data_IF_580915116511
#
_entry.id   IF_580915116511
#
_cell.length_a   1.000
_cell.length_b   1.000
_cell.length_c   1.000
_cell.angle_alpha   90.00
_cell.angle_beta   90.00
_cell.angle_gamma   90.00
#
_symmetry.space_group_name_H-M   'P 1'
#
loop_
_entity.id
_entity.type
_entity.pdbx_description
1 polymer ?
#
# COMPACT_ATOMS: atom_id res chain seq x y z
N UNK A 1 -76.11 18.77 0.80
CA UNK A 1 -75.16 19.26 0.42
C UNK A 1 -73.69 18.51 1.16
N UNK A 2 -73.22 17.45 0.69
CA UNK A 2 -72.15 17.34 0.09
C UNK A 2 -71.31 18.68 0.05
N UNK A 3 -70.02 18.67 0.78
CA UNK A 3 -68.35 17.73 0.61
C UNK A 3 -67.83 17.08 1.86
N UNK A 4 -67.12 16.20 1.36
CA UNK A 4 -65.86 15.35 1.85
C UNK A 4 -64.38 16.41 2.03
N UNK A 5 -63.74 16.48 2.96
CA UNK A 5 -62.11 16.26 2.20
C UNK A 5 -61.62 16.34 3.77
N UNK A 6 -60.77 15.08 3.65
CA UNK A 6 -59.45 14.43 4.41
C UNK A 6 -58.62 14.72 3.50
N UNK A 7 -57.26 15.08 4.27
CA UNK A 7 -56.01 14.90 3.75
C UNK A 7 -54.42 15.40 4.21
N UNK A 8 -54.29 15.00 5.39
CA UNK A 8 -52.91 15.11 5.58
C UNK A 8 -51.73 14.54 4.78
N UNK A 9 -51.13 15.55 4.15
CA UNK A 9 -49.63 15.03 3.76
C UNK A 9 -48.37 15.51 4.11
N UNK A 10 -47.58 15.34 5.31
CA UNK A 10 -46.53 16.09 6.19
C UNK A 10 -45.41 15.61 4.87
N UNK A 11 -44.55 16.33 3.92
CA UNK A 11 -43.59 16.39 3.65
C UNK A 11 -42.35 16.75 4.09
N UNK A 12 -41.71 15.31 4.86
CA UNK A 12 -40.44 15.38 5.59
C UNK A 12 -39.31 15.16 3.93
N UNK A 13 -39.19 16.15 4.13
CA UNK A 13 -37.71 15.84 2.82
C UNK A 13 -36.64 15.33 3.59
N UNK A 14 -36.19 14.48 3.87
CA UNK A 14 -34.95 13.59 4.30
C UNK A 14 -33.52 13.82 3.50
N UNK A 15 -32.78 14.70 3.49
CA UNK A 15 -31.41 14.46 3.82
C UNK A 15 -30.71 13.83 4.12
N UNK A 16 -30.88 12.58 2.35
CA UNK A 16 -29.20 11.77 2.26
C UNK A 16 -28.15 11.80 2.07
N UNK A 17 -27.73 12.68 3.57
CA UNK A 17 -26.14 12.83 3.55
C UNK A 17 -25.61 11.15 3.24
N UNK A 18 -25.15 11.45 1.84
CA UNK A 18 -24.22 9.86 1.63
C UNK A 18 -22.67 10.30 2.07
N UNK A 19 -22.63 10.07 3.17
CA UNK A 19 -20.95 10.17 3.33
C UNK A 19 -20.06 9.45 2.58
N UNK A 20 -19.50 9.44 1.65
CA UNK A 20 -18.45 8.49 0.82
C UNK A 20 -17.46 8.68 1.81
N UNK A 21 -17.44 7.73 2.35
CA UNK A 21 -16.04 6.84 2.73
C UNK A 21 -15.06 6.95 1.76
N UNK A 22 -14.39 7.72 1.84
CA UNK A 22 -13.08 7.55 1.09
C UNK A 22 -12.89 6.63 1.47
N UNK A 23 -13.15 5.35 0.89
CA UNK A 23 -12.18 3.92 1.49
C UNK A 23 -10.56 4.28 1.38
N UNK A 24 -9.55 4.65 2.21
CA UNK A 24 -8.28 4.87 2.14
C UNK A 24 -7.50 3.56 1.37
N UNK A 25 -6.91 3.79 0.81
CA UNK A 25 -6.47 3.18 -0.13
C UNK A 25 -5.10 2.39 0.95
N UNK A 26 -5.81 0.66 1.04
CA UNK A 26 -5.67 0.13 2.11
C UNK A 26 -3.87 -0.14 2.69
N UNK A 27 -2.93 0.35 1.81
CA UNK A 27 -1.74 0.29 1.25
C UNK A 27 -1.02 1.26 2.35
N UNK A 28 -1.79 2.59 1.97
CA UNK A 28 -1.19 4.22 2.56
C UNK A 28 -1.00 4.06 3.78
N UNK A 29 0.02 4.79 4.41
CA UNK A 29 0.54 4.78 5.83
C UNK A 29 2.07 4.27 6.07
N UNK A 30 1.78 4.03 7.32
CA UNK A 30 3.88 3.53 7.56
C UNK A 30 3.69 1.71 7.96
N UNK A 31 4.43 1.03 7.44
CA UNK A 31 4.38 0.16 7.64
C UNK A 31 5.94 -1.10 8.40
N UNK A 32 6.58 -1.65 9.47
CA UNK A 32 7.95 -2.14 9.81
C UNK A 32 7.44 -4.04 9.47
N UNK A 33 8.62 -4.20 9.31
CA UNK A 33 8.71 -5.74 9.56
C UNK A 33 10.01 -6.28 9.50
N UNK A 34 10.00 -7.66 9.15
CA UNK A 34 11.37 -8.56 8.70
C UNK A 34 11.04 -9.96 7.37
N UNK A 35 12.10 -9.67 6.80
CA UNK A 35 12.28 -11.17 6.29
C UNK A 35 13.78 -11.11 5.66
N UNK A 36 14.14 -11.79 4.46
CA UNK A 36 15.03 -12.09 3.95
C UNK A 36 15.23 -11.46 2.90
N UNK A 37 16.68 -11.87 2.52
CA UNK A 37 17.01 -11.32 0.77
C UNK A 37 17.95 -12.37 0.64
N UNK A 38 17.87 -13.06 -0.72
CA UNK A 38 18.90 -13.61 -1.54
C UNK A 38 19.66 -13.38 -2.16
N UNK A 39 20.96 -13.96 -1.90
CA UNK A 39 21.43 -12.93 -3.28
C UNK A 39 21.89 -13.98 -4.11
N UNK A 40 22.34 -13.47 -5.83
CA UNK A 40 22.62 -14.57 -7.14
C UNK A 40 23.92 -15.55 -6.21
N UNK A 41 24.61 -15.28 -5.61
CA UNK A 41 25.49 -15.96 -4.90
C UNK A 41 25.15 -17.00 -4.28
N UNK A 42 23.79 -17.17 -3.66
CA UNK A 42 23.26 -18.11 -2.85
C UNK A 42 22.79 -17.76 -1.30
N UNK A 43 23.59 -16.62 -1.21
CA UNK A 43 24.00 -15.98 0.52
C UNK A 43 22.48 -15.64 0.90
N UNK A 44 22.07 -16.16 1.84
CA UNK A 44 20.70 -15.39 2.24
C UNK A 44 21.13 -14.52 3.72
N UNK A 45 20.82 -13.31 3.56
CA UNK A 45 20.64 -12.43 4.67
C UNK A 45 19.05 -11.88 5.40
N UNK A 46 19.24 -12.29 6.43
CA UNK A 46 18.05 -11.21 7.05
C UNK A 46 17.78 -10.02 7.10
N UNK A 47 16.89 -9.38 6.99
CA UNK A 47 16.63 -7.93 6.91
C UNK A 47 15.23 -7.25 7.68
N UNK A 48 15.49 -5.66 7.89
CA UNK A 48 14.38 -5.61 8.76
C UNK A 48 14.07 -4.01 8.31
N UNK A 49 12.82 -3.66 7.65
CA UNK A 49 12.25 -2.79 6.78
C UNK A 49 11.44 -1.62 7.58
N UNK A 50 11.65 -0.37 7.56
CA UNK A 50 10.54 0.27 7.69
C UNK A 50 10.38 1.09 6.46
N UNK A 51 8.58 1.60 6.34
CA UNK A 51 8.55 1.56 5.06
C UNK A 51 6.83 2.42 4.72
N UNK A 52 7.19 3.63 4.02
CA UNK A 52 5.60 5.02 4.22
C UNK A 52 5.64 4.53 3.00
N UNK A 53 4.16 4.81 2.57
CA UNK A 53 3.64 4.80 1.34
C UNK A 53 2.61 5.53 1.04
N UNK A 54 2.73 6.69 0.10
CA UNK A 54 2.01 8.11 0.39
C UNK A 54 1.30 7.41 -1.35
N UNK A 55 0.25 8.60 -1.46
CA UNK A 55 -0.85 8.57 -2.76
C UNK A 55 -0.06 9.25 -3.93
N UNK A 56 0.50 8.60 -5.13
CA UNK A 56 1.62 9.26 -5.85
C UNK A 56 0.36 10.12 -7.07
N UNK A 57 -1.07 9.55 -7.06
CA UNK A 57 -2.03 10.75 -7.68
C UNK A 57 -3.36 10.64 -6.96
N UNK A 58 -4.27 11.51 -7.39
CA UNK A 58 -5.37 12.21 -6.79
C UNK A 58 -6.45 11.10 -6.80
N UNK A 59 -6.13 10.08 -7.70
CA UNK A 59 -7.55 8.90 -7.67
C UNK A 59 -7.07 7.29 -7.10
N UNK A 60 -5.88 7.40 -6.83
CA UNK A 60 -5.62 6.60 -5.40
C UNK A 60 -4.77 5.10 -6.28
N UNK A 61 -4.52 5.51 -7.77
CA UNK A 61 -4.03 4.08 -8.23
C UNK A 61 -2.19 4.05 -8.58
N UNK A 62 -1.78 4.91 -8.03
CA UNK A 62 -0.43 5.04 -7.98
C UNK A 62 -0.06 5.44 -6.44
N UNK A 63 0.87 4.82 -5.88
CA UNK A 63 1.59 5.43 -4.53
C UNK A 63 3.47 5.08 -4.59
N UNK A 64 3.84 5.95 -4.05
CA UNK A 64 4.81 6.50 -3.76
C UNK A 64 5.69 5.41 -2.82
N UNK A 65 6.59 5.28 -2.27
CA UNK A 65 7.19 4.42 -1.21
C UNK A 65 8.68 4.69 -1.00
N UNK A 66 9.06 5.19 0.51
CA UNK A 66 10.49 5.06 1.22
C UNK A 66 10.17 3.79 1.77
N UNK A 67 11.77 3.55 1.60
CA UNK A 67 11.81 2.75 2.73
C UNK A 67 13.42 2.37 3.01
N UNK A 68 13.37 2.43 4.65
CA UNK A 68 14.94 2.20 5.46
C UNK A 68 15.13 0.83 5.62
N UNK A 69 15.93 0.28 5.31
CA UNK A 69 16.14 -1.46 5.32
C UNK A 69 17.36 -1.63 6.11
N UNK A 70 17.30 -2.35 7.11
CA UNK A 70 18.87 -2.77 7.60
C UNK A 70 18.84 -4.53 7.35
N UNK A 71 20.55 -4.95 6.97
CA UNK A 71 21.18 -6.17 7.39
C UNK A 71 21.97 -5.93 8.29
N UNK A 72 22.78 -7.64 8.41
CA UNK A 72 23.77 -7.59 9.37
C UNK A 72 24.78 -6.61 8.49
N UNK A 73 24.88 -6.52 7.54
CA UNK A 73 26.12 -5.39 6.58
C UNK A 73 26.01 -4.55 6.82
N UNK A 74 24.56 -3.33 7.23
CA UNK A 74 24.37 -1.93 7.34
C UNK A 74 23.01 -1.66 7.00
N UNK A 75 22.83 -0.79 6.57
CA UNK A 75 21.48 0.28 6.59
C UNK A 75 21.48 0.96 5.04
N UNK A 76 20.61 0.99 4.46
CA UNK A 76 20.17 1.42 3.03
C UNK A 76 19.14 1.65 2.86
N UNK A 77 18.82 2.79 2.13
CA UNK A 77 17.35 3.95 1.83
C UNK A 77 16.89 3.03 0.28
N UNK A 78 15.58 2.76 0.11
CA UNK A 78 15.32 2.36 -1.16
C UNK A 78 13.76 3.30 -1.30
N UNK A 79 13.87 3.79 -2.95
CA UNK A 79 12.43 4.64 -3.19
C UNK A 79 11.60 3.11 -4.19
N UNK A 80 10.72 4.34 -4.38
CA UNK A 80 9.93 3.63 -5.31
C UNK A 80 8.18 4.24 -5.73
N UNK A 81 7.85 3.50 -7.03
CA UNK A 81 6.56 3.38 -7.26
C UNK A 81 5.83 2.14 -7.22
N UNK A 82 4.54 2.28 -7.45
CA UNK A 82 3.50 0.92 -7.19
C UNK A 82 2.71 2.12 -7.67
N UNK A 83 1.92 0.60 -8.85
CA UNK A 83 0.35 0.94 -9.10
C UNK A 83 -0.63 -0.34 -8.18
N UNK A 84 -1.86 0.07 -8.18
CA UNK A 84 -2.98 -0.59 -7.82
C UNK A 84 -3.34 -1.78 -9.05
N UNK A 85 -3.01 -3.05 -8.80
CA UNK A 85 -3.78 -4.07 -9.52
C UNK A 85 -5.07 -4.46 -9.16
N UNK A 86 -5.55 -4.73 -7.75
CA UNK A 86 -6.92 -4.84 -7.14
C UNK A 86 -6.86 -4.68 -6.28
N UNK A 87 -8.21 -4.49 -5.46
CA UNK A 87 -8.22 -4.00 -4.10
C UNK A 87 -7.30 -4.14 -2.96
N UNK A 88 -5.87 -5.10 -3.22
CA UNK A 88 -5.44 -5.69 -1.96
C UNK A 88 -4.15 -5.57 -2.54
N UNK A 89 -3.69 -5.57 -3.67
CA UNK A 89 -2.64 -6.03 -4.95
C UNK A 89 -1.81 -4.89 -5.68
N UNK A 90 -0.24 -4.66 -5.29
CA UNK A 90 0.06 -3.71 -6.22
C UNK A 90 1.39 -4.32 -6.29
N UNK A 91 1.59 -3.39 -7.95
CA UNK A 91 2.96 -3.81 -8.22
C UNK A 91 3.37 -2.28 -8.84
N UNK A 92 5.26 -2.65 -9.04
CA UNK A 92 6.12 -1.42 -9.58
C UNK A 92 7.26 -1.77 -9.66
N UNK A 93 7.90 -0.26 -9.33
CA UNK A 93 9.40 -0.79 -9.09
C UNK A 93 10.50 0.08 -8.06
N UNK A 94 11.26 -0.63 -7.69
CA UNK A 94 11.97 0.33 -7.01
C UNK A 94 13.40 0.64 -7.20
N UNK A 95 14.18 1.70 -6.52
CA UNK A 95 15.35 2.24 -6.94
C UNK A 95 15.87 2.88 -5.81
N UNK A 96 17.47 2.20 -5.75
CA UNK A 96 18.47 2.64 -4.56
C UNK A 96 19.37 4.06 -4.78
N UNK A 97 19.77 4.71 -3.71
CA UNK A 97 20.49 5.81 -3.84
C UNK A 97 21.18 6.10 -4.55
N UNK A 98 22.11 4.90 -5.59
CA UNK A 98 22.84 5.23 -6.08
C UNK A 98 22.66 4.48 -7.22
N UNK A 99 21.37 4.66 -7.76
CA UNK A 99 20.35 4.33 -9.13
C UNK A 99 20.94 3.06 -9.82
N UNK A 100 21.49 2.29 -9.10
CA UNK A 100 21.90 0.87 -9.77
C UNK A 100 21.24 0.14 -8.98
N UNK A 101 19.96 -0.33 -8.86
CA UNK A 101 18.67 -1.85 -9.26
C UNK A 101 17.83 -0.91 -9.57
N UNK A 102 17.17 -1.77 -10.76
CA UNK A 102 15.34 -1.38 -10.63
C UNK A 102 14.93 -2.93 -10.67
N UNK A 103 14.65 -3.05 -9.29
CA UNK A 103 13.75 -4.20 -8.63
C UNK A 103 12.55 -4.06 -8.90
N UNK A 104 11.98 -5.37 -9.32
CA UNK A 104 10.60 -5.40 -9.61
C UNK A 104 9.56 -5.79 -8.31
N UNK A 105 8.64 -4.77 -7.80
CA UNK A 105 7.91 -4.90 -6.31
C UNK A 105 6.82 -5.61 -6.59
N UNK A 106 6.01 -6.43 -5.96
CA UNK A 106 4.75 -6.76 -5.69
C UNK A 106 4.67 -7.15 -4.30
N UNK A 107 2.83 -6.60 -3.48
CA UNK A 107 2.52 -6.23 -2.90
C UNK A 107 1.15 -6.85 -2.21
N UNK A 108 1.10 -7.15 -1.61
CA UNK A 108 -0.19 -7.78 -0.83
C UNK A 108 -0.35 -7.81 0.21
N UNK A 109 -1.59 -7.05 0.40
CA UNK A 109 -2.27 -6.57 1.70
C UNK A 109 -2.95 -7.03 2.54
N UNK A 110 -3.33 -7.74 3.44
CA UNK A 110 -4.11 -8.39 4.69
C UNK A 110 -4.54 -7.53 5.71
N UNK A 111 -5.59 -6.77 5.81
CA UNK A 111 -5.78 -6.13 7.06
C UNK A 111 -4.58 -5.04 7.16
N UNK A 112 -4.34 -5.50 8.67
CA UNK A 112 -2.89 -4.73 8.86
C UNK A 112 -1.28 -5.03 8.65
N UNK A 113 -1.47 -6.45 7.78
CA UNK A 113 -0.34 -7.00 7.51
C UNK A 113 -0.29 -7.03 5.86
N UNK A 114 0.93 -6.81 5.65
CA UNK A 114 1.50 -6.95 3.79
C UNK A 114 2.58 -8.36 3.64
N UNK A 115 2.55 -8.44 2.59
CA UNK A 115 4.21 -9.60 1.87
C UNK A 115 4.09 -8.57 0.72
N UNK A 116 5.28 -8.01 1.02
CA UNK A 116 6.34 -7.73 0.43
C UNK A 116 7.25 -8.85 -0.77
N UNK A 117 7.03 -9.00 -1.96
CA UNK A 117 8.39 -9.62 -2.57
C UNK A 117 8.79 -8.80 -3.38
N UNK A 118 10.34 -8.43 -3.39
CA UNK A 118 11.22 -7.86 -4.58
C UNK A 118 11.69 -8.87 -5.11
N UNK A 119 12.37 -8.39 -6.40
CA UNK A 119 13.57 -9.34 -7.62
C UNK A 119 14.14 -8.66 -8.05
N UNK A 120 15.23 -8.32 -8.74
CA UNK A 120 16.37 -7.94 -9.48
C UNK A 120 17.17 -8.99 -10.17
N UNK A 121 18.28 -8.31 -11.08
CA UNK A 121 19.25 -9.20 -11.64
C UNK A 121 20.31 -9.60 -10.34
N UNK A 122 20.63 -9.22 -8.99
CA UNK A 122 21.69 -9.89 -8.45
C UNK A 122 20.49 -10.77 -7.15
N UNK A 123 19.36 -10.84 -6.71
CA UNK A 123 18.68 -11.56 -6.16
C UNK A 123 16.91 -11.05 -6.16
N UNK A 124 16.82 -11.59 -4.55
CA UNK A 124 15.25 -11.51 -4.60
C UNK A 124 15.27 -11.12 -3.58
N UNK A 125 14.36 -10.60 -2.71
CA UNK A 125 13.48 -10.56 -1.40
C UNK A 125 12.04 -10.74 -1.01
N UNK A 126 12.13 -11.08 0.35
CA UNK A 126 10.40 -11.18 0.69
C UNK A 126 10.58 -11.02 1.94
N UNK A 127 9.57 -10.09 2.80
CA UNK A 127 8.86 -9.44 4.16
C UNK A 127 7.90 -9.17 4.06
N UNK A 128 7.60 -9.93 5.33
CA UNK A 128 6.40 -9.55 5.90
C UNK A 128 6.13 -8.22 7.08
N UNK A 129 5.18 -7.47 6.74
CA UNK A 129 5.36 -6.03 7.33
C UNK A 129 3.83 -6.04 8.33
N UNK A 130 4.09 -5.60 9.54
CA UNK A 130 2.93 -4.77 9.86
C UNK A 130 2.66 -3.35 10.04
N UNK A 131 1.06 -2.65 9.96
CA UNK A 131 1.01 -1.48 10.03
C UNK A 131 1.88 -0.93 11.56
N UNK A 132 2.07 0.43 11.19
CA UNK A 132 2.08 1.04 12.58
C UNK A 132 1.02 2.15 13.14
#
# INVERSE_FOLDING_TARGET
MRTTSAATLALTLGMLTATGVASAAPIVGSWSGRGTVRLTSGQVEPVSCRVRYEKGDSAGKTFTLDAKCATTAGTFLLYGRVSRRSASSYRGSLYGEQSTVSGKITISVRGDSQTVRVSNSRGSGSLNLRKR
#
